data_IF_855256241328
#
_entry.id   IF_855256241328
#
_cell.length_a   1.000
_cell.length_b   1.000
_cell.length_c   1.000
_cell.angle_alpha   90.00
_cell.angle_beta   90.00
_cell.angle_gamma   90.00
#
_symmetry.space_group_name_H-M   'P 1'
#
loop_
_entity.id
_entity.type
_entity.pdbx_description
1 polymer ?
#
# COMPACT_ATOMS: atom_id res chain seq x y z
N UNK A 1 -8.32 -22.46 -14.74
CA UNK A 1 -8.54 -21.25 -14.33
C UNK A 1 -6.96 -20.46 -14.57
N UNK A 2 -6.92 -19.25 -15.43
CA UNK A 2 -5.61 -18.80 -16.08
C UNK A 2 -5.36 -17.58 -14.64
N UNK A 3 -4.36 -18.31 -13.97
CA UNK A 3 -3.94 -16.90 -12.61
C UNK A 3 -3.90 -15.81 -13.50
N UNK A 4 -4.52 -14.59 -13.26
CA UNK A 4 -4.14 -13.09 -13.40
C UNK A 4 -2.73 -13.15 -13.10
N UNK A 5 -1.52 -13.74 -13.88
CA UNK A 5 -0.44 -12.71 -13.58
C UNK A 5 -0.32 -11.34 -13.95
N UNK A 6 -0.45 -10.55 -12.45
CA UNK A 6 -0.43 -9.11 -12.58
C UNK A 6 1.13 -8.79 -13.55
N UNK A 7 0.48 -8.52 -14.79
CA UNK A 7 1.55 -8.10 -16.05
C UNK A 7 2.32 -6.58 -15.29
N UNK A 8 3.56 -6.66 -15.41
CA UNK A 8 4.25 -5.93 -15.19
C UNK A 8 3.95 -4.37 -16.09
N UNK A 9 3.14 -4.44 -17.43
CA UNK A 9 2.18 -4.02 -17.64
C UNK A 9 1.22 -2.89 -17.17
N UNK A 10 0.68 -3.56 -16.39
CA UNK A 10 -0.57 -2.74 -15.55
C UNK A 10 -0.45 -2.03 -14.55
N UNK A 11 0.50 -2.83 -13.56
CA UNK A 11 2.00 -1.68 -12.83
C UNK A 11 2.48 -0.71 -12.89
N UNK A 12 2.87 -0.32 -14.57
CA UNK A 12 3.61 0.27 -14.61
C UNK A 12 2.54 1.65 -15.78
N UNK A 13 1.12 0.99 -15.92
CA UNK A 13 0.30 2.14 -15.83
C UNK A 13 0.18 2.49 -14.90
N UNK A 14 -0.84 1.94 -13.81
CA UNK A 14 -0.84 2.86 -12.69
C UNK A 14 0.03 3.42 -12.20
N UNK A 15 1.27 3.35 -12.11
CA UNK A 15 2.39 4.30 -11.89
C UNK A 15 2.01 5.51 -12.35
N UNK A 16 1.81 5.37 -13.65
CA UNK A 16 2.07 6.56 -14.48
C UNK A 16 0.60 7.24 -14.00
N UNK A 17 -0.37 6.66 -14.21
CA UNK A 17 -2.23 7.30 -13.53
C UNK A 17 -1.78 7.95 -12.11
N UNK A 18 -0.48 7.23 -11.45
CA UNK A 18 -0.60 7.95 -10.23
C UNK A 18 0.96 9.48 -9.87
N UNK A 19 1.42 9.35 -11.02
CA UNK A 19 2.52 10.44 -11.36
C UNK A 19 1.64 11.74 -11.44
N UNK A 20 0.77 11.15 -13.37
CA UNK A 20 0.42 12.51 -13.33
C UNK A 20 -1.45 12.84 -12.42
N UNK A 21 -1.34 12.18 -11.15
CA UNK A 21 -1.89 12.67 -10.22
C UNK A 21 -3.43 12.21 -10.21
N UNK A 22 -3.84 11.87 -11.11
CA UNK A 22 -5.12 11.09 -12.00
C UNK A 22 -5.83 10.17 -10.62
N UNK A 23 -5.16 9.22 -10.10
CA UNK A 23 -5.04 7.90 -9.29
C UNK A 23 -4.35 9.06 -7.76
N UNK A 24 -5.36 9.11 -6.83
CA UNK A 24 -4.93 9.38 -5.47
C UNK A 24 -5.42 7.92 -4.94
N UNK A 25 -4.12 7.39 -4.49
CA UNK A 25 -4.59 6.18 -3.53
C UNK A 25 -4.57 6.84 -1.80
N UNK A 26 -5.83 6.34 -1.76
CA UNK A 26 -6.43 6.60 0.15
C UNK A 26 -5.80 5.93 0.72
N UNK A 27 -4.16 6.16 1.84
CA UNK A 27 -3.63 5.20 2.87
C UNK A 27 -4.76 5.73 4.22
N UNK A 28 -5.15 5.13 4.65
CA UNK A 28 -5.83 4.80 6.05
C UNK A 28 -4.70 5.25 7.50
N UNK A 29 -3.77 4.19 7.13
CA UNK A 29 -2.60 4.47 8.00
C UNK A 29 -1.17 3.21 7.65
N UNK A 30 -0.28 3.67 8.14
CA UNK A 30 0.99 2.81 8.11
C UNK A 30 1.90 2.50 9.40
N UNK A 31 1.95 1.68 9.35
CA UNK A 31 2.32 0.47 10.43
C UNK A 31 3.87 -0.17 10.58
N UNK A 32 4.48 0.61 11.60
CA UNK A 32 5.67 -0.17 11.12
C UNK A 32 6.14 -1.77 11.69
N UNK A 33 7.09 -2.24 10.99
CA UNK A 33 7.67 -3.68 11.16
C UNK A 33 6.86 -4.38 12.62
N UNK A 34 7.40 -3.69 13.68
CA UNK A 34 7.03 -3.85 14.87
C UNK A 34 5.70 -4.12 15.85
N UNK A 35 4.36 -2.94 14.78
CA UNK A 35 3.46 -2.99 14.59
C UNK A 35 2.27 -4.20 14.03
N UNK A 36 3.36 -5.38 13.12
CA UNK A 36 2.46 -5.84 12.28
C UNK A 36 1.17 -7.02 12.91
N UNK A 37 1.38 -7.15 14.20
CA UNK A 37 0.29 -7.47 15.10
C UNK A 37 -0.80 -6.97 15.04
N UNK A 38 -0.57 -5.62 15.66
CA UNK A 38 -2.01 -4.44 15.33
C UNK A 38 -2.33 -3.94 14.40
N UNK A 39 -1.61 -4.36 13.19
CA UNK A 39 -2.04 -3.82 11.48
C UNK A 39 -2.70 -4.95 11.12
N UNK A 40 -2.61 -6.19 11.52
CA UNK A 40 -3.54 -7.28 11.52
C UNK A 40 -4.70 -7.09 11.89
N UNK A 41 -4.69 -6.68 13.61
CA UNK A 41 -5.54 -6.62 14.38
C UNK A 41 -7.05 -5.58 14.08
N UNK A 42 -6.33 -4.51 13.35
CA UNK A 42 -7.04 -3.24 13.15
C UNK A 42 -7.82 -3.64 11.65
N UNK A 43 -7.05 -4.23 10.95
CA UNK A 43 -7.67 -4.91 9.43
C UNK A 43 -8.98 -5.32 9.73
N UNK A 44 -8.78 -6.70 10.48
CA UNK A 44 -9.58 -7.78 11.26
C UNK A 44 -11.15 -6.85 11.75
N UNK A 45 -10.97 -6.07 12.49
CA UNK A 45 -12.31 -4.97 13.11
C UNK A 45 -13.45 -4.52 12.14
N UNK A 46 -12.46 -4.53 10.79
CA UNK A 46 -13.07 -3.79 9.85
C UNK A 46 -13.41 -2.16 9.58
N UNK A 47 -13.09 -1.64 10.38
CA UNK A 47 -12.55 0.18 10.56
C UNK A 47 -11.69 0.90 9.40
N UNK A 48 -11.10 -0.46 8.56
CA UNK A 48 -10.43 0.65 7.38
C UNK A 48 -11.18 1.55 6.27
N UNK A 49 -10.58 2.28 6.49
CA UNK A 49 -11.28 3.34 5.41
C UNK A 49 -10.46 3.68 3.94
N UNK A 50 -9.51 2.60 4.44
CA UNK A 50 -8.43 2.75 2.86
C UNK A 50 -7.28 2.02 3.08
N UNK A 51 -6.72 1.73 2.28
CA UNK A 51 -5.05 0.83 2.45
C UNK A 51 -4.39 0.65 3.73
N UNK A 52 -3.64 -0.24 4.58
CA UNK A 52 -3.18 -0.07 5.43
C UNK A 52 -1.68 -0.54 5.02
N UNK A 53 -0.54 -0.01 5.09
CA UNK A 53 0.71 -0.26 5.00
C UNK A 53 1.50 -0.53 5.95
N UNK A 54 2.39 -1.07 5.82
CA UNK A 54 3.61 -2.04 6.99
C UNK A 54 4.85 -1.54 6.45
N UNK A 55 5.63 -0.33 7.13
CA UNK A 55 6.48 -0.64 6.76
C UNK A 55 7.60 -1.40 7.18
N UNK A 56 8.72 -2.12 6.18
CA UNK A 56 9.33 -3.12 6.70
C UNK A 56 11.04 -2.99 6.97
N UNK A 57 11.14 -1.44 6.99
CA UNK A 57 12.66 -1.05 6.74
C UNK A 57 12.39 0.03 7.78
N UNK A 58 13.06 0.46 9.00
CA UNK A 58 13.03 1.69 9.67
C UNK A 58 14.05 2.78 9.02
N UNK A 59 12.77 3.99 8.91
CA UNK A 59 13.33 4.73 8.05
C UNK A 59 13.67 5.65 8.30
N UNK A 60 15.26 5.91 8.36
CA UNK A 60 16.06 7.01 8.43
C UNK A 60 16.46 7.54 7.07
N UNK A 61 15.64 7.09 6.14
CA UNK A 61 16.11 7.36 4.16
C UNK A 61 14.50 7.35 4.10
N UNK A 62 13.95 8.02 2.75
CA UNK A 62 13.93 9.15 1.79
C UNK A 62 12.61 8.62 1.44
N UNK A 63 12.10 10.05 0.86
CA UNK A 63 10.38 10.66 -0.35
C UNK A 63 9.91 9.14 -0.49
N UNK A 64 9.00 9.34 -0.36
CA UNK A 64 7.87 8.75 -0.64
C UNK A 64 7.45 9.46 -2.06
N UNK A 65 7.66 8.68 -3.14
CA UNK A 65 6.86 9.08 -4.40
C UNK A 65 6.05 9.02 -4.81
#
# INVERSE_FOLDING_TARGET
>A
FPALAEKVEDLVFIKELIEEGKLKVVMDRIYPWEQIVEAHAYVDLGHKKGHVAITVVPSDKTEYI
#
